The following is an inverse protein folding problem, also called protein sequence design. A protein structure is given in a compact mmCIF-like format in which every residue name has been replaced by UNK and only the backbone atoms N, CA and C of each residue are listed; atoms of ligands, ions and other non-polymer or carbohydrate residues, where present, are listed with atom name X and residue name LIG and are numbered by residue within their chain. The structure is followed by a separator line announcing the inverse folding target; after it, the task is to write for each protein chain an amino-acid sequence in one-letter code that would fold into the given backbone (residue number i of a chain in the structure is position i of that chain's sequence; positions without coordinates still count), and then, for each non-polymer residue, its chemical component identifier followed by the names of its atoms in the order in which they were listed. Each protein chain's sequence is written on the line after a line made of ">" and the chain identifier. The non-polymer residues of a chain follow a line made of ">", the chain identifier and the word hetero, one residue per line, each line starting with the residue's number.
data_IF_824158309208
#
_entry.id   IF_824158309208
#
_cell.length_a   1.000
_cell.length_b   1.000
_cell.length_c   1.000
_cell.angle_alpha   90.00
_cell.angle_beta   90.00
_cell.angle_gamma   90.00
#
_symmetry.space_group_name_H-M   'P 1'
#
loop_
_entity.id
_entity.type
_entity.pdbx_description
1 polymer ?
#
# COMPACT_ATOMS: atom_id res chain seq x y z
N UNK A 1 16.69 -0.33 -4.26
CA UNK A 1 16.04 -0.56 -5.24
C UNK A 1 16.51 -0.91 -6.74
N UNK A 2 17.68 -1.13 -6.65
CA UNK A 2 18.79 -1.46 -7.99
C UNK A 2 18.07 0.17 -8.96
N UNK A 3 18.62 -0.49 -10.39
CA UNK A 3 18.74 0.58 -11.15
C UNK A 3 17.21 1.23 -11.26
N UNK A 4 17.16 2.43 -10.97
CA UNK A 4 16.22 3.07 -10.82
C UNK A 4 15.91 4.60 -12.07
N UNK A 5 14.93 4.88 -13.15
CA UNK A 5 14.61 5.71 -13.37
C UNK A 5 13.43 6.56 -13.44
N UNK A 6 13.84 7.84 -13.26
CA UNK A 6 12.33 8.73 -13.38
C UNK A 6 12.02 9.14 -14.60
N UNK A 7 11.19 8.75 -15.11
CA UNK A 7 10.34 9.41 -16.02
C UNK A 7 9.22 10.46 -16.13
N UNK A 8 9.26 11.35 -16.72
CA UNK A 8 8.02 12.59 -17.06
C UNK A 8 7.34 12.50 -18.27
N UNK A 9 6.16 12.66 -18.24
CA UNK A 9 4.82 12.62 -18.89
C UNK A 9 3.47 13.53 -18.70
N UNK A 10 3.29 14.69 -19.24
CA UNK A 10 2.28 15.59 -19.22
C UNK A 10 2.07 16.20 -17.70
N UNK A 11 3.09 16.23 -16.91
CA UNK A 11 3.73 16.78 -15.34
C UNK A 11 2.82 15.63 -14.36
N UNK A 12 3.00 14.21 -15.01
CA UNK A 12 3.27 13.47 -13.89
C UNK A 12 4.67 12.61 -13.92
N UNK A 13 5.18 12.63 -13.16
CA UNK A 13 6.71 12.28 -12.37
C UNK A 13 6.55 10.50 -11.92
N UNK A 14 7.01 9.40 -12.36
CA UNK A 14 6.73 8.45 -12.34
C UNK A 14 8.56 7.48 -11.80
N UNK A 15 8.88 6.96 -10.97
CA UNK A 15 10.06 6.28 -10.66
C UNK A 15 9.49 4.93 -10.84
N UNK A 16 10.35 4.31 -11.66
CA UNK A 16 10.85 2.79 -11.94
C UNK A 16 12.00 2.31 -11.97
N UNK A 17 11.59 0.76 -10.70
CA UNK A 17 13.05 0.48 -10.64
C UNK A 17 13.00 -1.00 -10.72
N UNK A 18 13.95 -1.91 -10.72
CA UNK A 18 14.30 -3.22 -11.45
C UNK A 18 14.38 -4.15 -10.76
N UNK A 19 14.22 -3.98 -9.19
CA UNK A 19 13.77 -4.60 -7.70
C UNK A 19 12.73 -5.14 -6.95
N UNK A 20 12.15 -6.06 -6.88
CA UNK A 20 10.56 -6.23 -6.22
C UNK A 20 11.40 -5.18 -4.99
N UNK A 21 10.63 -3.83 -4.16
CA UNK A 21 11.11 -3.46 -3.15
C UNK A 21 10.16 -2.34 -2.74
N UNK A 22 9.51 -2.27 -1.31
CA UNK A 22 8.56 -1.21 -0.97
C UNK A 22 9.05 0.23 -0.94
N UNK A 23 8.32 1.49 -1.09
CA UNK A 23 9.08 2.52 -0.85
C UNK A 23 8.53 2.91 0.58
N UNK A 24 9.82 2.93 1.45
CA UNK A 24 9.48 3.52 3.06
C UNK A 24 9.88 5.06 3.06
N UNK A 25 10.76 5.68 2.28
CA UNK A 25 11.06 7.31 2.73
C UNK A 25 11.40 8.05 1.84
N UNK A 26 10.86 9.28 0.95
CA UNK A 26 11.04 10.34 0.07
C UNK A 26 12.82 10.46 -0.44
N UNK A 27 13.51 9.90 0.23
CA UNK A 27 15.19 9.27 -0.60
C UNK A 27 15.00 8.63 -1.53
N UNK A 28 14.01 7.96 -1.61
CA UNK A 28 13.52 6.91 -3.11
C UNK A 28 13.05 8.07 -4.30
N UNK A 29 12.96 8.88 -4.19
CA UNK A 29 12.59 10.07 -5.17
C UNK A 29 13.33 11.39 -4.84
N UNK A 30 13.72 11.70 -4.19
CA UNK A 30 14.51 12.53 -4.34
C UNK A 30 16.11 12.98 -4.44
N UNK A 31 16.65 11.48 -4.06
CA UNK A 31 17.72 10.87 -4.90
C UNK A 31 17.76 10.59 -6.31
N UNK A 32 16.80 10.85 -6.78
CA UNK A 32 16.56 10.72 -8.60
C UNK A 32 16.14 12.35 -8.59
N UNK A 33 16.49 13.21 -7.31
CA UNK A 33 16.28 14.90 -8.03
C UNK A 33 15.11 15.31 -8.17
N UNK A 34 13.62 14.54 -7.72
CA UNK A 34 12.78 14.55 -7.29
C UNK A 34 12.11 15.54 -6.48
N UNK A 35 12.22 16.87 -6.45
CA UNK A 35 11.64 17.95 -5.46
C UNK A 35 10.38 17.72 -4.93
N UNK A 36 9.97 16.62 -3.92
CA UNK A 36 8.92 16.79 -3.50
C UNK A 36 8.18 17.38 -2.78
N UNK A 37 8.54 18.78 -2.46
CA UNK A 37 7.99 19.96 -2.00
C UNK A 37 7.38 20.99 -3.24
N UNK A 38 7.28 20.83 -4.22
CA UNK A 38 6.95 20.64 -5.60
C UNK A 38 5.95 19.98 -6.07
N UNK A 39 5.75 19.06 -5.72
CA UNK A 39 4.93 17.80 -5.70
C UNK A 39 3.29 18.24 -5.21
N UNK A 40 1.89 18.14 -6.28
CA UNK A 40 1.05 18.37 -4.94
C UNK A 40 0.44 17.08 -4.54
N UNK A 41 1.11 16.31 -4.89
CA UNK A 41 0.51 14.67 -4.75
C UNK A 41 1.94 13.86 -5.18
N UNK A 42 2.01 13.06 -3.85
CA UNK A 42 3.01 12.09 -4.00
C UNK A 42 2.43 10.82 -3.45
N UNK A 43 1.93 9.57 -4.62
CA UNK A 43 1.85 8.61 -4.27
C UNK A 43 2.62 7.57 -3.92
N UNK A 44 2.68 6.91 -3.11
CA UNK A 44 3.38 5.24 -2.60
C UNK A 44 2.16 4.29 -2.82
N UNK A 45 2.98 2.98 -3.37
CA UNK A 45 3.04 1.60 -2.82
C UNK A 45 2.95 1.16 -1.97
N UNK A 46 2.60 1.42 -0.62
CA UNK A 46 2.84 1.06 0.69
C UNK A 46 1.55 0.71 1.36
N UNK A 47 1.22 -0.37 2.23
CA UNK A 47 -0.01 -0.26 3.27
C UNK A 47 0.22 0.62 4.19
N UNK A 48 1.53 0.66 5.01
CA UNK A 48 1.92 1.10 6.48
C UNK A 48 3.25 1.86 6.20
N UNK A 49 3.86 1.21 6.11
CA UNK A 49 5.50 1.45 6.47
C UNK A 49 6.71 2.70 5.86
N UNK A 50 5.44 3.27 4.83
CA UNK A 50 6.07 4.20 4.50
C UNK A 50 5.93 5.74 5.38
N UNK A 51 4.41 5.52 6.08
CA UNK A 51 3.57 6.67 7.17
C UNK A 51 5.06 7.42 7.36
N UNK A 52 6.01 6.28 8.33
CA UNK A 52 6.96 7.03 9.24
C UNK A 52 8.13 8.03 8.28
N UNK A 53 8.42 7.81 6.77
CA UNK A 53 8.97 8.32 6.35
C UNK A 53 8.32 10.01 5.22
N UNK A 54 6.84 9.49 5.34
CA UNK A 54 6.45 10.57 4.32
C UNK A 54 5.37 11.56 4.99
N UNK A 55 4.89 10.95 6.65
CA UNK A 55 3.96 11.98 7.29
C UNK A 55 4.52 13.30 7.27
N UNK A 56 5.79 12.84 7.86
CA UNK A 56 6.28 14.42 8.57
C UNK A 56 6.83 15.59 7.61
N UNK A 57 6.59 15.17 5.97
CA UNK A 57 6.09 16.25 4.90
C UNK A 57 5.05 16.31 4.00
N UNK A 58 3.82 15.44 4.49
CA UNK A 58 2.70 15.29 4.43
C UNK A 58 1.53 16.47 5.15
N UNK A 59 0.91 17.35 4.52
CA UNK A 59 0.04 18.05 4.54
C UNK A 59 -1.25 16.72 5.37
N UNK A 60 -1.42 15.89 4.35
CA UNK A 60 -2.29 14.93 5.05
C UNK A 60 -1.65 13.49 4.23
N UNK A 61 -2.32 12.69 5.20
CA UNK A 61 -2.22 10.83 4.42
C UNK A 61 -2.98 10.43 4.59
N UNK A 62 -3.86 9.89 3.49
CA UNK A 62 -4.60 9.43 3.02
C UNK A 62 -4.18 7.97 2.87
N UNK A 63 -5.23 7.15 3.20
CA UNK A 63 -5.15 5.37 2.52
C UNK A 63 -6.21 5.25 2.22
N UNK A 64 -5.66 4.86 0.41
CA UNK A 64 -6.50 4.56 -0.94
C UNK A 64 -6.69 2.97 -0.52
N UNK A 65 -8.07 2.51 -0.94
CA UNK A 65 -8.14 1.19 -1.45
C UNK A 65 -8.42 0.89 -3.30
N UNK A 66 -7.06 0.91 -3.15
CA UNK A 66 -7.26 0.89 -5.10
C UNK A 66 -7.14 -0.88 -5.47
N UNK A 67 -7.91 -0.97 -6.69
CA UNK A 67 -8.09 -2.43 -7.18
C UNK A 67 -6.65 -3.18 -7.29
N UNK A 68 -6.20 -4.33 -7.34
CA UNK A 68 -5.34 -5.03 -7.12
C UNK A 68 -4.81 -6.21 -6.03
N UNK A 69 -3.74 -6.80 -6.65
CA UNK A 69 -3.60 -7.49 -5.77
C UNK A 69 -3.55 -8.33 -4.00
N UNK A 70 -4.04 -6.77 -3.68
CA UNK A 70 -4.07 -6.90 -1.83
C UNK A 70 -5.09 -5.76 -2.00
N UNK A 71 -6.60 -6.27 -1.96
CA UNK A 71 -7.52 -5.48 -0.79
C UNK A 71 -7.56 -5.18 0.15
N UNK A 72 -7.52 -3.97 0.75
CA UNK A 72 -7.96 -4.15 2.35
C UNK A 72 -9.46 -4.49 2.11
N UNK A 73 -9.71 -4.60 2.22
CA UNK A 73 -11.56 -5.76 1.73
C UNK A 73 -11.12 -7.15 1.68
N UNK A 74 -11.11 -7.69 2.87
CA UNK A 74 -10.80 -9.10 2.98
C UNK A 74 -12.03 -10.21 3.38
N UNK A 75 -13.40 -9.32 2.92
CA UNK A 75 -14.77 -10.17 2.86
C UNK A 75 -15.02 -10.98 1.33
N UNK A 76 -13.98 -10.04 0.50
CA UNK A 76 -14.31 -10.60 -1.51
C UNK A 76 -12.94 -10.86 -1.97
N UNK A 77 -11.84 -11.24 -0.61
CA UNK A 77 -10.72 -11.99 -1.35
C UNK A 77 -11.26 -13.77 -1.53
N UNK A 78 -10.91 -14.07 -2.95
CA UNK A 78 -11.06 -15.39 -3.35
C UNK A 78 -10.32 -16.39 -2.80
N UNK A 79 -10.25 -16.65 -1.52
CA UNK A 79 -9.41 -18.19 -0.93
C UNK A 79 -10.09 -19.23 -2.06
N UNK A 80 -8.91 -20.22 -2.10
CA UNK A 80 -9.32 -21.46 -2.73
C UNK A 80 -8.72 -22.57 -2.06
N UNK A 81 -7.44 -21.81 -0.47
CA UNK A 81 -7.42 -22.85 0.07
C UNK A 81 -7.96 -22.88 1.37
N UNK A 82 -8.60 -21.35 2.24
CA UNK A 82 -9.22 -21.49 3.28
C UNK A 82 -10.65 -21.55 3.02
N UNK A 83 -11.30 -22.26 4.17
CA UNK A 83 -12.84 -21.67 4.14
C UNK A 83 -13.38 -20.28 4.44
N UNK A 84 -14.50 -20.04 4.70
CA UNK A 84 -15.01 -19.11 4.92
C UNK A 84 -15.08 -18.35 5.99
N UNK A 85 -15.28 -19.98 7.06
CA UNK A 85 -15.98 -19.46 8.18
C UNK A 85 -14.29 -18.51 9.30
N UNK A 86 -14.08 -17.29 8.55
CA UNK A 86 -13.26 -16.40 9.58
C UNK A 86 -14.00 -14.96 9.48
N UNK A 87 -13.53 -13.82 10.27
CA UNK A 87 -13.85 -12.97 10.52
C UNK A 87 -12.72 -11.74 9.38
N UNK A 88 -13.31 -11.11 8.73
CA UNK A 88 -14.55 -10.18 8.53
C UNK A 88 -15.49 -11.14 7.69
N UNK A 89 -15.13 -12.07 7.09
CA UNK A 89 -15.66 -12.23 6.02
C UNK A 89 -17.45 -13.25 6.86
N UNK A 90 -17.16 -13.92 7.70
CA UNK A 90 -18.33 -14.48 8.62
C UNK A 90 -17.92 -13.35 9.57
N UNK A 91 -19.67 -12.91 10.07
CA UNK A 91 -19.31 -12.06 11.64
C UNK A 91 -19.15 -12.86 12.92
N UNK A 92 -19.68 -14.05 12.58
CA UNK A 92 -19.69 -14.69 13.92
C UNK A 92 -18.92 -16.29 14.01
N UNK A 93 -18.28 -16.43 13.70
CA UNK A 93 -17.04 -17.39 13.05
C UNK A 93 -16.75 -18.83 13.99
N UNK A 94 -17.18 -18.08 15.28
CA UNK A 94 -16.82 -19.11 16.54
C UNK A 94 -18.84 -19.80 17.11
N UNK A 95 -19.24 -18.92 16.73
CA UNK A 95 -20.94 -18.95 17.22
C UNK A 95 -21.56 -20.56 17.74
N UNK A 96 -20.65 -21.29 17.28
CA UNK A 96 -20.91 -22.75 17.17
C UNK A 96 -20.44 -23.83 18.29
N UNK A 97 -18.81 -22.97 18.63
CA UNK A 97 -17.67 -23.63 19.44
C UNK A 97 -17.87 -23.32 21.05
N UNK A 98 -18.92 -23.04 21.43
CA UNK A 98 -19.70 -22.48 23.07
C UNK A 98 -19.90 -23.25 23.42
N UNK A 99 -20.56 -24.66 22.18
CA UNK A 99 -21.17 -25.74 23.04
C UNK A 99 -20.55 -27.07 23.04
N UNK A 100 -19.18 -27.12 23.49
CA UNK A 100 -18.63 -28.25 24.46
C UNK A 100 -18.06 -28.41 25.20
N UNK A 101 -18.65 -28.99 26.11
CA UNK A 101 -18.27 -29.55 27.75
C UNK A 101 -17.10 -29.43 28.14
#
# INVERSE_FOLDING_TARGET
>A
MGDCVWLEADGVHVVINTLRTQTFHPEAFQNLGIDLSKMKYVVVKSSQHFYDGFAPIAAEVIHLATPGAITPDYTIVPYTRRDGNFWPRTETPFAGEDAAP
#
